data_IF_026604902424
#
_entry.id   IF_026604902424
#
_cell.length_a   1.000
_cell.length_b   1.000
_cell.length_c   1.000
_cell.angle_alpha   90.00
_cell.angle_beta   90.00
_cell.angle_gamma   90.00
#
_symmetry.space_group_name_H-M   'P 1'
#
loop_
_entity.id
_entity.type
_entity.pdbx_description
1 polymer ?
#
# COMPACT_ATOMS: atom_id res chain seq x y z
N UNK A 1 -15.33 0.20 8.07
CA UNK A 1 -14.61 -1.55 8.52
C UNK A 1 -14.30 -2.22 9.53
N UNK A 2 -13.37 -0.86 10.53
CA UNK A 2 -13.45 -1.52 11.74
C UNK A 2 -14.46 -2.12 12.94
N UNK A 3 -15.08 -1.28 12.91
CA UNK A 3 -16.25 -1.93 13.43
C UNK A 3 -17.44 -2.62 13.20
N UNK A 4 -17.26 -2.83 11.67
CA UNK A 4 -18.00 -4.33 11.59
C UNK A 4 -16.95 -5.33 11.24
N UNK A 5 -15.78 -5.18 12.12
CA UNK A 5 -14.88 -6.12 12.58
C UNK A 5 -13.78 -6.52 11.18
N UNK A 6 -13.88 -5.88 10.66
CA UNK A 6 -13.26 -6.01 9.00
C UNK A 6 -11.67 -6.09 9.57
N UNK A 7 -10.97 -7.49 8.66
CA UNK A 7 -9.34 -7.42 8.62
C UNK A 7 -9.14 -8.02 7.72
N UNK A 8 -7.67 -7.13 7.64
CA UNK A 8 -7.05 -7.76 6.54
C UNK A 8 -6.60 -9.53 6.38
N UNK A 9 -6.41 -9.86 4.74
CA UNK A 9 -6.85 -11.42 4.52
C UNK A 9 -5.26 -11.58 4.43
N UNK A 10 -4.09 -11.16 4.21
CA UNK A 10 -3.11 -10.69 3.62
C UNK A 10 -1.71 -9.60 4.06
N UNK A 11 -0.76 -10.67 4.46
CA UNK A 11 -0.07 -8.87 5.00
C UNK A 11 0.28 -7.93 4.31
N UNK A 12 0.11 -7.05 5.05
CA UNK A 12 -0.44 -5.88 4.71
C UNK A 12 0.77 -4.77 5.19
N UNK A 13 1.54 -4.27 4.46
CA UNK A 13 2.60 -3.11 5.63
C UNK A 13 1.88 -1.71 5.19
N UNK A 14 1.92 -0.43 5.91
CA UNK A 14 1.76 0.84 5.85
C UNK A 14 2.68 2.02 5.81
N UNK A 15 2.05 2.35 4.16
CA UNK A 15 3.04 3.43 3.67
C UNK A 15 2.98 4.80 4.98
N UNK A 16 4.03 5.52 4.67
CA UNK A 16 4.28 6.92 5.15
C UNK A 16 2.55 7.46 5.29
N UNK A 17 2.37 7.93 6.32
CA UNK A 17 1.03 8.51 7.22
C UNK A 17 1.36 10.19 7.03
N UNK A 18 0.37 11.03 7.15
CA UNK A 18 0.75 12.73 7.47
C UNK A 18 0.61 12.85 9.12
N UNK A 19 1.07 11.67 10.15
CA UNK A 19 1.12 11.75 11.45
C UNK A 19 2.30 10.77 11.83
N UNK A 20 2.58 11.16 13.11
CA UNK A 20 3.31 10.51 14.11
C UNK A 20 2.87 10.18 15.08
N UNK A 21 2.29 8.80 14.65
CA UNK A 21 1.41 8.27 15.87
C UNK A 21 2.74 8.05 17.11
N UNK A 22 4.25 8.23 17.16
CA UNK A 22 5.00 8.09 18.52
C UNK A 22 5.24 9.44 19.37
N UNK A 23 5.52 10.23 18.05
CA UNK A 23 5.44 11.74 18.53
C UNK A 23 4.45 12.68 18.16
N UNK A 24 3.07 12.95 18.53
CA UNK A 24 2.55 13.67 17.94
C UNK A 24 2.95 15.33 17.79
N UNK A 25 3.47 15.57 19.03
CA UNK A 25 4.27 17.16 18.84
C UNK A 25 5.44 17.63 18.03
N UNK A 26 5.48 16.75 17.14
CA UNK A 26 6.94 17.03 16.22
C UNK A 26 6.26 17.57 15.00
N UNK A 27 5.05 16.67 14.27
CA UNK A 27 4.47 17.06 12.91
C UNK A 27 3.43 18.37 13.11
N UNK A 28 4.18 19.57 12.73
CA UNK A 28 3.13 20.75 12.45
C UNK A 28 2.12 20.87 11.24
N UNK A 29 1.02 20.29 12.25
CA UNK A 29 -0.75 20.32 11.09
C UNK A 29 -1.33 21.07 12.29
N UNK A 30 -2.40 21.62 10.93
CA UNK A 30 -3.20 22.06 11.71
C UNK A 30 -4.23 20.99 12.78
N UNK A 31 -4.51 21.75 13.95
CA UNK A 31 -5.36 20.91 15.15
C UNK A 31 -6.41 20.45 14.27
N UNK A 32 -6.95 20.91 13.68
CA UNK A 32 -7.87 20.25 12.43
C UNK A 32 -8.26 19.11 11.77
N UNK A 33 -7.09 18.87 11.24
CA UNK A 33 -6.19 17.78 10.53
C UNK A 33 -5.70 16.51 11.35
N UNK A 34 -5.12 16.96 13.20
CA UNK A 34 -4.78 15.89 13.04
C UNK A 34 -5.64 14.78 13.94
N UNK A 35 -6.59 15.10 14.57
CA UNK A 35 -7.86 13.87 14.11
C UNK A 35 -8.31 12.86 13.25
N UNK A 36 -8.04 13.42 12.07
CA UNK A 36 -8.56 12.67 10.81
C UNK A 36 -7.30 12.00 10.74
N UNK A 37 -6.30 12.71 10.54
CA UNK A 37 -5.12 11.67 10.15
C UNK A 37 -4.65 10.92 10.69
N UNK A 38 -4.35 11.33 12.41
CA UNK A 38 -4.57 9.88 13.55
C UNK A 38 -5.21 8.95 13.80
N UNK A 39 -6.78 8.99 13.19
CA UNK A 39 -7.57 8.17 13.44
C UNK A 39 -7.69 7.39 12.10
N UNK A 40 -7.14 7.92 10.99
CA UNK A 40 -7.14 7.06 9.88
C UNK A 40 -6.05 6.11 9.85
N UNK A 41 -4.81 6.24 10.55
CA UNK A 41 -3.28 5.80 10.62
C UNK A 41 -3.89 4.69 11.60
N UNK A 42 -4.49 5.01 13.10
CA UNK A 42 -4.90 4.25 13.68
C UNK A 42 -6.01 3.13 13.45
N UNK A 43 -6.78 3.50 12.39
CA UNK A 43 -7.89 2.12 12.01
C UNK A 43 -7.59 1.04 10.69
N UNK A 44 -6.09 1.59 10.59
CA UNK A 44 -5.49 1.05 9.22
C UNK A 44 -5.03 -0.37 10.16
N UNK A 45 -3.93 0.04 12.09
CA UNK A 45 -3.76 -0.72 12.71
C UNK A 45 -4.43 -1.62 13.35
N UNK A 46 -5.54 -1.21 13.20
CA UNK A 46 -6.84 -2.53 14.13
C UNK A 46 -7.48 -2.78 12.84
N UNK A 47 -6.84 -2.55 11.89
CA UNK A 47 -7.57 -3.55 10.66
C UNK A 47 -6.49 -4.56 10.75
N UNK A 48 -5.50 -4.57 11.13
CA UNK A 48 -4.43 -5.80 11.05
C UNK A 48 -3.41 -5.49 10.17
N UNK A 49 -3.11 -3.82 9.57
CA UNK A 49 -1.65 -3.76 8.84
C UNK A 49 -0.73 -3.69 9.69
N UNK A 50 0.23 -3.82 9.34
CA UNK A 50 1.91 -3.49 9.97
C UNK A 50 2.42 -1.98 10.03
N UNK A 51 2.44 -1.58 11.21
CA UNK A 51 3.39 -0.23 11.42
C UNK A 51 4.77 -0.07 10.34
N UNK A 52 4.45 -0.24 9.50
CA UNK A 52 6.10 -0.32 8.89
C UNK A 52 6.16 1.35 8.25
N UNK A 53 5.34 1.97 8.25
CA UNK A 53 5.20 3.69 7.89
C UNK A 53 6.25 4.34 6.73
N UNK A 54 6.42 3.36 5.41
CA UNK A 54 7.79 4.31 4.64
C UNK A 54 6.95 3.71 3.85
N UNK A 55 7.41 4.90 2.42
CA UNK A 55 6.84 4.89 1.28
C UNK A 55 8.32 4.12 0.31
N UNK A 56 8.83 3.29 1.02
CA UNK A 56 10.38 2.60 0.77
C UNK A 56 10.49 1.36 0.97
N UNK A 57 9.13 0.37 0.87
CA UNK A 57 9.00 -1.02 1.56
C UNK A 57 9.29 -1.89 1.13
N UNK A 58 10.34 -1.94 -0.11
CA UNK A 58 11.12 -2.67 -0.71
C UNK A 58 12.79 -2.42 -0.24
N UNK A 59 12.85 -1.75 0.92
CA UNK A 59 13.94 -2.01 1.49
C UNK A 59 14.01 -2.32 2.98
N UNK A 60 12.76 -3.19 3.08
CA UNK A 60 12.17 -3.56 4.27
C UNK A 60 12.23 -5.09 3.90
N UNK A 61 12.55 -6.05 5.11
CA UNK A 61 12.33 -7.30 5.19
C UNK A 61 10.55 -8.22 4.47
N UNK A 62 10.11 -7.04 4.04
CA UNK A 62 9.00 -7.29 3.32
C UNK A 62 8.84 -7.45 1.80
N UNK A 63 10.36 -7.44 1.47
CA UNK A 63 10.54 -7.03 0.03
C UNK A 63 10.10 -8.47 -1.05
N UNK A 64 8.67 -8.01 -1.86
CA UNK A 64 8.16 -8.86 -2.82
C UNK A 64 9.20 -10.09 -3.77
N UNK A 65 8.87 -10.74 -4.19
CA UNK A 65 9.81 -11.93 -4.84
C UNK A 65 9.13 -11.46 -6.49
N UNK A 66 9.85 -11.89 -7.53
CA UNK A 66 9.67 -11.75 -8.93
C UNK A 66 8.50 -12.61 -8.92
N UNK A 67 7.87 -11.63 -9.67
CA UNK A 67 6.32 -12.11 -10.15
C UNK A 67 5.34 -12.52 -9.24
N UNK A 68 5.40 -12.17 -7.97
CA UNK A 68 4.47 -12.19 -7.14
C UNK A 68 3.59 -11.04 -7.86
N UNK A 69 1.86 -11.39 -7.29
CA UNK A 69 1.43 -10.33 -7.34
C UNK A 69 1.14 -9.58 -5.51
N UNK A 70 0.70 -8.21 -5.70
CA UNK A 70 0.83 -7.30 -4.81
C UNK A 70 0.22 -5.88 -5.03
N UNK A 71 -0.54 -5.58 -4.18
CA UNK A 71 -1.54 -4.29 -4.54
C UNK A 71 -0.96 -3.45 -3.83
N UNK A 72 0.14 -2.78 -4.46
CA UNK A 72 0.30 -1.59 -3.87
C UNK A 72 0.12 0.15 -4.72
N UNK A 73 -0.40 1.07 -4.18
CA UNK A 73 -0.62 2.03 -4.53
C UNK A 73 0.66 3.29 -4.90
N UNK A 74 1.43 2.65 -3.71
CA UNK A 74 2.53 4.15 -3.83
C UNK A 74 3.07 4.51 -5.03
N UNK A 75 3.45 5.52 -5.69
CA UNK A 75 4.16 5.72 -6.77
C UNK A 75 5.14 5.25 -6.74
N UNK A 76 6.50 5.33 -6.17
CA UNK A 76 8.09 4.63 -6.31
C UNK A 76 7.87 3.30 -6.25
N UNK A 77 7.46 2.87 -5.31
CA UNK A 77 6.91 1.71 -4.97
C UNK A 77 6.84 0.46 -5.97
N UNK A 78 5.33 1.19 -6.61
CA UNK A 78 5.19 0.80 -7.87
C UNK A 78 6.09 0.47 -9.35
N UNK A 79 6.67 1.16 -9.23
CA UNK A 79 7.80 1.67 -10.63
C UNK A 79 8.85 0.41 -10.41
N UNK A 80 9.00 0.74 -8.57
CA UNK A 80 10.18 -0.77 -8.22
C UNK A 80 9.82 -1.56 -8.58
N UNK A 81 8.51 -1.95 -7.97
CA UNK A 81 8.00 -3.97 -7.82
C UNK A 81 7.74 -4.13 -9.40
N UNK A 82 7.41 -3.20 -10.11
CA UNK A 82 7.30 -3.82 -11.73
C UNK A 82 8.96 -3.64 -12.34
N UNK A 83 9.28 -2.66 -12.32
CA UNK A 83 10.76 -2.94 -13.50
C UNK A 83 11.68 -3.29 -12.59
N UNK A 84 12.24 -3.60 -11.56
CA UNK A 84 13.77 -3.60 -10.86
C UNK A 84 13.55 -5.10 -9.94
N UNK A 85 12.42 -5.52 -9.38
CA UNK A 85 11.80 -6.61 -8.56
C UNK A 85 11.20 -7.59 -9.75
N UNK A 86 10.49 -7.24 -10.82
CA UNK A 86 9.55 -8.52 -11.59
C UNK A 86 8.28 -8.28 -10.92
N UNK A 87 7.64 -8.31 -9.27
CA UNK A 87 6.85 -8.33 -9.05
C UNK A 87 5.83 -7.50 -10.11
N UNK A 88 4.05 -7.69 -9.69
CA UNK A 88 2.90 -7.46 -10.03
C UNK A 88 2.16 -6.44 -9.08
N UNK A 89 1.83 -5.60 -10.08
CA UNK A 89 0.82 -4.22 -9.32
C UNK A 89 0.32 -3.74 -10.57
N UNK A 90 -0.66 -3.00 -10.00
CA UNK A 90 -1.24 -1.92 -10.91
C UNK A 90 -0.99 -0.79 -9.99
N UNK A 91 -0.82 0.88 -10.55
CA UNK A 91 -1.08 1.98 -10.20
C UNK A 91 -2.62 2.18 -9.72
N UNK A 92 -2.97 1.47 -8.35
CA UNK A 92 -4.38 1.55 -7.69
C UNK A 92 -4.72 2.99 -7.25
N UNK A 93 -5.90 3.33 -7.60
CA UNK A 93 -6.40 4.38 -6.50
C UNK A 93 -6.56 4.44 -5.62
N UNK A 94 -6.42 5.53 -4.67
CA UNK A 94 -7.01 5.32 -3.06
C UNK A 94 -8.14 4.10 -3.02
N UNK A 95 -7.67 3.84 -1.78
CA UNK A 95 -8.80 2.69 -0.94
C UNK A 95 -8.48 1.44 -1.58
N UNK A 96 -8.32 0.95 -3.08
CA UNK A 96 -8.56 -0.09 -4.05
C UNK A 96 -7.35 -0.96 -3.31
N UNK A 97 -6.09 -0.36 -2.89
CA UNK A 97 -5.17 -1.25 -2.16
C UNK A 97 -5.54 -2.00 -1.25
N UNK A 98 -6.20 -1.45 -0.01
CA UNK A 98 -7.09 -1.57 1.35
C UNK A 98 -8.08 -2.99 1.10
N UNK A 99 -8.70 -2.32 0.08
CA UNK A 99 -9.69 -3.62 -0.20
C UNK A 99 -9.04 -4.83 -0.92
N UNK A 100 -8.42 -4.86 -1.42
CA UNK A 100 -7.38 -6.04 -2.03
C UNK A 100 -6.42 -7.12 -0.77
N UNK A 101 -6.39 -5.89 0.56
CA UNK A 101 -6.21 -6.47 1.63
C UNK A 101 -7.23 -7.14 2.18
N UNK A 102 -8.29 -6.36 2.56
CA UNK A 102 -9.59 -6.92 3.15
C UNK A 102 -9.79 -7.83 2.39
N UNK A 103 -10.05 -8.25 0.64
CA UNK A 103 -10.46 -9.63 0.23
C UNK A 103 -9.96 -10.35 0.03
N UNK A 104 -8.48 -10.14 -0.14
CA UNK A 104 -7.12 -11.19 -0.39
C UNK A 104 -7.30 -11.39 -2.17
N UNK A 105 -7.73 -10.35 -2.07
CA UNK A 105 -8.10 -10.19 -4.35
C UNK A 105 -7.76 -8.77 -4.85
N UNK A 106 -6.45 -9.29 -6.07
CA UNK A 106 -6.58 -8.24 -6.75
C UNK A 106 -7.59 -8.41 -8.28
N UNK A 107 -8.03 -7.12 -8.85
CA UNK A 107 -8.34 -7.27 -10.29
C UNK A 107 -7.50 -7.77 -11.12
N UNK A 108 -8.09 -8.74 -11.86
CA UNK A 108 -7.24 -9.65 -12.77
C UNK A 108 -7.31 -8.59 -14.48
N UNK A 109 -6.13 -7.26 -14.47
CA UNK A 109 -6.19 -6.32 -15.22
C UNK A 109 -4.93 -5.77 -15.10
N UNK A 110 -4.34 -4.71 -16.38
CA UNK A 110 -3.37 -4.06 -16.36
C UNK A 110 -1.84 -4.91 -16.21
N UNK A 111 -0.75 -4.61 -15.81
CA UNK A 111 0.14 -5.15 -15.16
C UNK A 111 0.12 -6.27 -14.24
N UNK A 112 -1.19 -6.60 -13.86
CA UNK A 112 -0.79 -8.17 -13.69
C UNK A 112 -1.37 -9.10 -14.26
N UNK A 113 -1.86 -8.81 -15.54
CA UNK A 113 -2.03 -9.74 -16.54
C UNK A 113 -0.66 -10.22 -17.42
N UNK A 114 -0.15 -11.03 -17.35
CA UNK A 114 1.31 -11.71 -18.38
C UNK A 114 1.71 -10.25 -19.75
N UNK A 115 0.59 -10.54 -20.54
CA UNK A 115 0.58 -10.01 -22.07
C UNK A 115 0.91 -8.93 -21.99
N UNK A 116 0.15 -7.90 -20.75
CA UNK A 116 -0.08 -6.25 -20.52
C UNK A 116 1.66 -5.67 -20.76
N UNK A 117 2.73 -6.83 -20.04
CA UNK A 117 3.59 -6.45 -19.46
C UNK A 117 4.75 -6.64 -20.64
N UNK A 118 4.72 -6.39 -21.91
CA UNK A 118 5.40 -6.47 -22.99
C UNK A 118 5.55 -4.74 -23.26
N UNK A 119 7.20 -4.90 -23.10
CA UNK A 119 7.45 -3.40 -23.93
C UNK A 119 6.78 -3.23 -25.19
N UNK A 120 6.51 -1.51 -25.47
CA UNK A 120 6.00 -1.64 -27.30
C UNK A 120 7.11 -0.13 -27.18
N UNK A 121 7.82 -0.98 -28.12
CA UNK A 121 8.30 0.87 -29.29
C UNK A 121 7.08 0.89 -29.66
N UNK A 122 7.27 2.65 -29.45
CA UNK A 122 6.42 3.70 -30.61
C UNK A 122 7.31 3.69 -32.00
N UNK A 123 6.78 3.69 -32.76
CA UNK A 123 6.96 3.43 -33.74
C UNK A 123 6.25 5.18 -34.73
#
# INVERSE_FOLDING_TARGET
>A
LVEGGGRVQVPTTLNGGSFDLIHPGRVKIPAAEEAPARRLMQAHLELGCQATFTCAPYQTRFRPKFGQQIAWGESNAIVFANSVIGARTNRYGDFIDLCCAMTGRAPAWGLHLSENRRGRSEE
#
